data_IF_128523186793
#
_entry.id   IF_128523186793
#
_cell.length_a   1.000
_cell.length_b   1.000
_cell.length_c   1.000
_cell.angle_alpha   90.00
_cell.angle_beta   90.00
_cell.angle_gamma   90.00
#
_symmetry.space_group_name_H-M   'P 1'
#
loop_
_entity.id
_entity.type
_entity.pdbx_description
1 polymer ?
#
# COMPACT_ATOMS: atom_id res chain seq x y z
N UNK A 1 -30.72 17.06 -19.32
CA UNK A 1 -30.70 15.98 -18.19
C UNK A 1 -28.88 16.14 -17.95
N UNK A 2 -28.51 16.61 -16.44
CA UNK A 2 -27.13 16.43 -16.96
C UNK A 2 -26.70 15.46 -16.48
N UNK A 3 -25.71 15.08 -16.88
CA UNK A 3 -24.55 13.64 -16.93
C UNK A 3 -23.91 13.37 -15.32
N UNK A 4 -24.18 12.54 -14.73
CA UNK A 4 -23.32 12.23 -13.38
C UNK A 4 -22.01 11.28 -13.58
N UNK A 5 -20.66 12.30 -13.49
CA UNK A 5 -19.66 12.08 -13.71
C UNK A 5 -19.30 11.10 -12.84
N UNK A 6 -18.66 9.39 -13.90
CA UNK A 6 -18.45 8.17 -12.82
C UNK A 6 -16.74 7.91 -12.90
N UNK A 7 -16.32 7.66 -11.89
CA UNK A 7 -14.84 6.94 -11.95
C UNK A 7 -14.89 5.84 -10.79
N UNK A 8 -13.66 5.50 -10.39
CA UNK A 8 -13.33 4.30 -9.49
C UNK A 8 -12.37 4.66 -8.50
N UNK A 9 -12.13 3.69 -7.48
CA UNK A 9 -11.00 4.07 -6.33
C UNK A 9 -9.57 4.20 -6.52
N UNK A 10 -9.75 4.16 -7.45
CA UNK A 10 -7.70 3.58 -8.06
C UNK A 10 -7.08 1.83 -8.65
N UNK A 11 -6.32 1.78 -7.62
CA UNK A 11 -6.04 0.17 -7.86
C UNK A 11 -6.66 -0.35 -8.67
N UNK A 12 -6.19 -1.24 -9.91
CA UNK A 12 -6.48 -2.17 -10.71
C UNK A 12 -5.73 -3.47 -10.85
N UNK A 13 -6.21 -4.37 -11.40
CA UNK A 13 -5.45 -5.13 -11.69
C UNK A 13 -4.67 -4.89 -12.61
N UNK A 14 -3.27 -5.55 -12.11
CA UNK A 14 -2.06 -5.20 -12.58
C UNK A 14 -1.63 -6.38 -13.86
N UNK A 15 -1.15 -6.09 -15.16
CA UNK A 15 -0.61 -7.06 -16.23
C UNK A 15 0.39 -8.00 -15.45
N UNK A 16 0.20 -9.34 -15.46
CA UNK A 16 1.15 -10.28 -15.11
C UNK A 16 2.61 -9.89 -15.54
N UNK A 17 2.94 -9.31 -16.48
CA UNK A 17 4.00 -9.04 -16.95
C UNK A 17 5.32 -7.77 -16.04
N UNK A 18 4.20 -6.83 -15.60
CA UNK A 18 4.16 -6.63 -14.81
C UNK A 18 4.40 -6.40 -13.79
N UNK A 19 3.48 -7.49 -13.15
CA UNK A 19 4.02 -7.90 -11.73
C UNK A 19 5.06 -9.22 -11.39
N UNK A 20 5.71 -9.53 -13.07
CA UNK A 20 6.63 -10.70 -12.69
C UNK A 20 7.87 -9.26 -12.96
N UNK A 21 8.11 -8.47 -13.58
CA UNK A 21 8.98 -7.35 -13.46
C UNK A 21 9.15 -6.86 -12.55
N UNK A 22 8.28 -6.12 -11.37
CA UNK A 22 8.53 -5.86 -10.24
C UNK A 22 9.10 -7.30 -9.07
N UNK A 23 9.09 -8.39 -9.66
CA UNK A 23 9.17 -9.68 -8.21
C UNK A 23 10.68 -9.50 -8.70
N UNK A 24 11.10 -9.34 -9.97
CA UNK A 24 12.67 -9.79 -10.18
C UNK A 24 13.36 -8.39 -9.71
N UNK A 25 12.40 -7.27 -9.77
CA UNK A 25 13.21 -5.91 -9.20
C UNK A 25 13.63 -6.33 -7.42
N UNK A 26 12.29 -6.82 -6.75
CA UNK A 26 12.14 -6.74 -5.24
C UNK A 26 12.80 -7.99 -5.08
N UNK A 27 13.46 -8.96 -6.01
CA UNK A 27 14.91 -10.22 -5.86
C UNK A 27 16.21 -9.53 -5.97
N UNK A 28 15.80 -8.30 -6.29
CA UNK A 28 17.49 -7.32 -6.46
C UNK A 28 17.73 -7.45 -8.13
N UNK A 29 17.14 -8.26 -8.71
CA UNK A 29 17.95 -7.62 -10.25
C UNK A 29 17.82 -6.08 -10.59
N UNK A 30 18.71 -6.27 -11.65
CA UNK A 30 18.54 -5.06 -12.44
C UNK A 30 17.16 -4.78 -13.28
N UNK A 31 16.15 -4.37 -13.22
CA UNK A 31 14.96 -4.51 -14.43
C UNK A 31 14.71 -2.94 -14.80
N UNK A 32 14.93 -2.77 -15.95
CA UNK A 32 14.15 -1.51 -16.62
C UNK A 32 12.13 -1.61 -17.18
N UNK A 33 11.22 -1.73 -15.81
CA UNK A 33 10.11 -1.89 -16.57
C UNK A 33 9.38 -0.32 -17.04
N UNK A 34 10.29 0.79 -17.46
CA UNK A 34 9.43 1.52 -17.88
C UNK A 34 8.64 1.66 -19.22
N UNK A 35 8.74 1.10 -20.12
CA UNK A 35 8.09 0.27 -21.76
C UNK A 35 7.03 -0.02 -21.15
N UNK A 36 7.20 -1.32 -20.22
CA UNK A 36 6.10 -1.84 -19.98
C UNK A 36 4.99 -1.66 -19.26
N UNK A 37 5.65 -0.48 -18.01
CA UNK A 37 4.56 0.15 -17.10
C UNK A 37 4.03 1.21 -18.08
N UNK A 38 4.62 2.16 -19.21
CA UNK A 38 3.96 3.02 -20.26
C UNK A 38 2.82 2.09 -20.91
N UNK A 39 3.06 1.15 -21.73
CA UNK A 39 2.59 0.16 -22.56
C UNK A 39 1.20 0.04 -21.35
N UNK A 40 1.37 -0.35 -20.18
CA UNK A 40 0.41 -0.88 -19.31
C UNK A 40 -1.05 -0.02 -18.84
N UNK A 41 -0.26 1.28 -18.90
CA UNK A 41 -1.10 2.49 -18.51
C UNK A 41 -2.20 2.72 -19.62
N UNK A 42 -1.12 2.71 -20.83
CA UNK A 42 -1.99 3.27 -22.30
C UNK A 42 -3.24 2.06 -22.53
N UNK A 43 -2.82 0.84 -22.06
CA UNK A 43 -3.92 -0.19 -22.26
C UNK A 43 -5.63 -0.31 -21.38
N UNK A 44 -4.59 0.16 -20.11
CA UNK A 44 -5.38 0.53 -18.88
C UNK A 44 -6.36 1.30 -18.94
N UNK A 45 -6.20 2.34 -19.68
CA UNK A 45 -7.00 4.00 -19.43
C UNK A 45 -7.81 3.62 -20.78
N UNK A 46 -7.18 3.36 -22.05
CA UNK A 46 -7.60 2.39 -23.22
C UNK A 46 -9.11 1.96 -22.80
N UNK A 47 -9.19 1.16 -22.12
CA UNK A 47 -9.84 -0.35 -21.74
C UNK A 47 -11.11 0.81 -20.51
N UNK A 48 -10.31 1.51 -19.92
CA UNK A 48 -11.71 2.77 -18.84
C UNK A 48 -12.41 3.67 -19.56
N UNK A 49 -11.77 4.36 -20.61
CA UNK A 49 -12.83 5.06 -22.08
C UNK A 49 -13.82 4.56 -22.71
N UNK A 50 -13.26 2.97 -22.96
CA UNK A 50 -14.37 1.95 -24.09
C UNK A 50 -15.39 1.43 -22.72
N UNK A 51 -15.44 2.31 -21.73
CA UNK A 51 -15.95 1.58 -20.98
C UNK A 51 -16.99 2.69 -20.24
N UNK A 52 -17.42 4.19 -20.32
CA UNK A 52 -17.81 5.59 -20.47
C UNK A 52 -17.53 5.79 -19.27
N UNK A 53 -15.94 5.73 -18.74
CA UNK A 53 -15.66 6.08 -17.38
C UNK A 53 -15.29 7.51 -17.74
N UNK A 54 -15.71 8.81 -16.91
CA UNK A 54 -15.23 9.92 -17.03
C UNK A 54 -14.38 10.42 -16.86
N UNK A 55 -13.77 9.60 -15.36
CA UNK A 55 -12.19 10.15 -15.19
C UNK A 55 -11.67 8.88 -14.82
N UNK A 56 -10.99 8.74 -15.57
CA UNK A 56 -9.91 7.74 -15.61
C UNK A 56 -9.11 7.58 -15.00
N UNK A 57 -8.21 7.02 -14.36
CA UNK A 57 -6.61 6.92 -13.39
C UNK A 57 -5.50 5.93 -14.22
N UNK A 58 -4.68 5.99 -13.71
CA UNK A 58 -3.29 4.82 -14.35
C UNK A 58 -3.58 3.67 -13.52
N UNK A 59 -4.95 3.44 -12.62
CA UNK A 59 -4.71 1.97 -11.91
C UNK A 59 -3.67 1.99 -10.88
N UNK A 60 -2.66 2.59 -10.22
CA UNK A 60 -1.88 2.83 -9.17
C UNK A 60 -0.93 1.89 -10.03
N UNK A 61 -0.66 1.97 -11.42
CA UNK A 61 0.50 0.78 -11.93
C UNK A 61 1.71 1.82 -11.38
N UNK A 62 2.07 2.44 -11.44
CA UNK A 62 3.52 3.09 -11.20
C UNK A 62 3.59 2.80 -9.41
N UNK A 63 2.93 2.21 -9.05
CA UNK A 63 3.45 1.30 -7.12
C UNK A 63 3.94 -0.30 -7.77
N UNK A 64 4.99 -0.20 -7.51
CA UNK A 64 5.90 -1.32 -7.43
C UNK A 64 5.25 -2.51 -6.48
N UNK A 65 4.41 -3.52 -6.95
CA UNK A 65 3.38 -4.37 -6.34
C UNK A 65 3.86 -5.60 -7.16
N UNK A 66 4.09 -6.75 -6.45
CA UNK A 66 4.47 -7.88 -6.45
C UNK A 66 3.32 -9.14 -6.80
N UNK A 67 1.98 -8.27 -6.24
CA UNK A 67 0.36 -9.20 -6.18
C UNK A 67 -0.10 -8.21 -7.19
N UNK A 68 -1.29 -8.49 -7.58
CA UNK A 68 -2.21 -7.67 -9.14
C UNK A 68 -2.62 -6.48 -7.82
N UNK A 69 -2.74 -6.60 -6.85
CA UNK A 69 -4.12 -5.41 -6.71
C UNK A 69 -3.18 -4.93 -5.10
N UNK A 70 -2.34 -3.39 -4.89
CA UNK A 70 -2.20 -2.98 -3.59
C UNK A 70 -3.05 -3.05 -2.74
N UNK A 71 -3.19 -3.48 -1.95
CA UNK A 71 -3.93 -3.47 -0.71
C UNK A 71 -2.95 -2.67 0.69
N UNK A 72 -1.94 -2.26 -0.09
CA UNK A 72 -0.70 -1.76 1.14
C UNK A 72 -1.09 -0.65 2.06
N UNK A 73 -2.26 0.11 1.59
CA UNK A 73 -2.59 1.64 1.97
C UNK A 73 -4.06 0.82 2.90
N UNK A 74 -4.50 0.27 2.66
CA UNK A 74 -6.18 -0.06 3.12
C UNK A 74 -5.74 -0.97 4.36
N UNK A 75 -4.84 -1.71 4.15
CA UNK A 75 -3.91 -2.72 5.33
C UNK A 75 -4.16 -2.10 6.22
N UNK A 76 -3.01 -1.26 5.75
CA UNK A 76 -2.24 -0.76 7.12
C UNK A 76 -3.38 0.37 7.70
N UNK A 77 -4.02 1.21 7.59
CA UNK A 77 -5.18 1.88 8.22
C UNK A 77 -5.95 0.85 8.67
N UNK A 78 -6.33 -0.32 8.37
CA UNK A 78 -7.56 -0.98 8.60
C UNK A 78 -6.68 -1.99 9.95
N UNK A 79 -5.51 -2.85 9.73
CA UNK A 79 -4.79 -3.40 11.05
C UNK A 79 -4.86 -2.68 11.87
N UNK A 80 -4.32 -1.26 11.73
CA UNK A 80 -4.06 -0.46 13.13
C UNK A 80 -5.11 -0.45 13.89
N UNK A 81 -6.32 -0.36 13.22
CA UNK A 81 -7.91 -0.30 13.65
C UNK A 81 -8.58 -1.49 14.42
N UNK A 82 -8.41 -2.30 13.86
CA UNK A 82 -9.57 -3.26 13.58
C UNK A 82 -8.42 -4.76 14.74
N UNK A 83 -7.20 -4.57 14.03
CA UNK A 83 -6.29 -5.35 15.26
C UNK A 83 -5.88 -4.75 16.33
N UNK A 84 -6.05 -3.93 17.04
CA UNK A 84 -6.28 -3.14 18.39
C UNK A 84 -6.44 -4.57 19.54
N UNK A 85 -6.10 -5.93 19.53
CA UNK A 85 -5.78 -6.69 20.31
C UNK A 85 -4.84 -7.97 19.80
N UNK A 86 -3.60 -7.92 20.41
CA UNK A 86 -2.78 -9.19 20.66
C UNK A 86 -2.51 -10.29 19.39
N UNK A 87 -1.50 -10.19 18.48
CA UNK A 87 -0.91 -10.96 17.87
C UNK A 87 0.58 -10.62 16.95
N UNK A 88 1.69 -11.38 17.44
CA UNK A 88 2.30 -10.85 16.27
C UNK A 88 2.05 -11.41 14.90
N UNK A 89 2.51 -10.80 14.17
CA UNK A 89 3.12 -11.14 12.99
C UNK A 89 4.11 -10.48 12.24
N UNK A 90 5.36 -10.75 13.01
CA UNK A 90 6.44 -11.85 12.71
C UNK A 90 7.86 -11.18 13.57
N UNK A 91 7.92 -12.59 14.31
CA UNK A 91 9.60 -13.04 14.89
C UNK A 91 9.42 -13.43 16.34
N UNK A 92 9.64 -15.30 16.33
CA UNK A 92 9.76 -15.77 17.57
C UNK A 92 10.59 -15.43 18.64
N UNK A 93 11.68 -14.27 18.15
CA UNK A 93 13.26 -14.31 18.55
C UNK A 93 13.57 -13.43 19.95
N UNK A 94 12.23 -12.23 19.82
CA UNK A 94 12.28 -10.83 20.83
C UNK A 94 11.28 -10.81 21.46
N UNK A 95 12.14 -10.62 23.18
CA UNK A 95 10.84 -9.86 24.10
C UNK A 95 9.83 -8.55 23.46
N UNK A 96 8.54 -9.03 23.19
CA UNK A 96 7.65 -8.01 23.46
C UNK A 96 7.42 -6.90 24.94
N UNK A 97 7.86 -5.52 24.81
CA UNK A 97 7.46 -4.79 25.98
C UNK A 97 8.25 -3.50 25.16
N UNK A 98 8.15 -2.53 24.39
CA UNK A 98 8.82 -1.30 24.17
C UNK A 98 8.51 -0.38 23.29
N UNK A 99 8.00 -0.81 22.50
CA UNK A 99 8.51 -0.08 20.99
C UNK A 99 7.30 0.41 20.48
N UNK A 100 5.94 0.54 20.90
CA UNK A 100 5.13 0.74 20.26
C UNK A 100 4.13 1.82 20.68
N UNK A 101 4.53 2.66 22.18
CA UNK A 101 3.58 3.85 22.01
C UNK A 101 4.33 5.09 21.93
N UNK A 102 3.86 5.43 20.93
CA UNK A 102 4.06 6.96 19.97
C UNK A 102 5.70 7.68 20.29
N UNK A 103 6.41 7.00 20.32
CA UNK A 103 8.43 8.01 20.75
C UNK A 103 9.08 6.45 20.06
N UNK A 104 8.69 7.20 18.68
CA UNK A 104 9.76 7.29 17.60
C UNK A 104 11.34 8.27 18.24
N UNK A 105 11.74 7.31 19.23
CA UNK A 105 13.32 7.93 19.27
C UNK A 105 14.11 9.16 20.63
N UNK A 106 12.94 8.86 21.21
CA UNK A 106 12.97 9.68 22.62
C UNK A 106 13.34 8.92 23.93
N UNK A 107 14.37 9.47 24.51
CA UNK A 107 14.83 8.92 25.71
C UNK A 107 14.18 9.01 27.05
N UNK A 108 14.15 7.44 28.15
CA UNK A 108 13.08 8.17 29.01
C UNK A 108 12.95 9.43 29.77
N UNK A 109 14.03 10.25 29.70
CA UNK A 109 13.26 11.47 30.64
C UNK A 109 12.38 12.28 29.85
N UNK A 110 12.53 12.45 28.47
CA UNK A 110 11.70 12.81 27.08
C UNK A 110 10.25 12.86 27.02
N UNK A 111 9.79 11.70 27.85
CA UNK A 111 8.44 11.33 27.85
C UNK A 111 7.62 11.78 28.56
N UNK A 112 6.63 12.31 28.68
CA UNK A 112 5.58 13.50 30.00
C UNK A 112 4.94 12.78 30.57
N UNK A 113 4.41 13.28 31.92
CA UNK A 113 4.17 12.27 33.30
C UNK A 113 3.08 11.52 32.65
N UNK A 114 2.70 12.21 31.89
CA UNK A 114 1.23 11.87 31.27
C UNK A 114 0.65 10.91 30.56
N UNK A 115 1.73 10.52 29.86
CA UNK A 115 2.16 9.37 28.79
C UNK A 115 2.27 7.60 29.66
N UNK A 116 2.92 8.54 31.05
CA UNK A 116 2.93 7.12 31.63
C UNK A 116 1.74 5.92 32.43
N UNK A 117 0.33 6.84 32.63
CA UNK A 117 -0.35 6.35 32.88
C UNK A 117 -1.39 5.63 32.36
N UNK A 118 -0.65 5.01 30.78
CA UNK A 118 -1.65 4.10 30.20
C UNK A 118 -0.89 2.99 30.28
N UNK A 119 -0.03 2.42 31.20
CA UNK A 119 1.04 0.89 30.78
C UNK A 119 0.11 0.49 32.39
N UNK A 120 -0.53 0.99 32.97
CA UNK A 120 -1.43 0.07 34.27
C UNK A 120 -2.13 -1.03 33.62
#
# INVERSE_FOLDING_TARGET
MTKIPVTHAGSLPRPAELVELNRREAGGEPVDAAECLARSVKEIVKKQLALDIDIPDDGEFGKATTSAYDYGAWQSYTFERLICHKAPLFDSSKPKCLTNCGTSGRSAAQIRPQERSLCG
#
